data_IF_163372406595
#
_entry.id   IF_163372406595
#
_cell.length_a   1.000
_cell.length_b   1.000
_cell.length_c   1.000
_cell.angle_alpha   90.00
_cell.angle_beta   90.00
_cell.angle_gamma   90.00
#
_symmetry.space_group_name_H-M   'P 1'
#
loop_
_entity.id
_entity.type
_entity.pdbx_description
1 polymer ?
#
# COMPACT_ATOMS: atom_id res chain seq x y z
N UNK A 1 -1.18 15.02 8.69
CA UNK A 1 -1.03 14.10 7.72
C UNK A 1 -2.41 12.77 7.27
N UNK A 2 -2.83 12.76 5.93
CA UNK A 2 -3.96 12.04 6.03
C UNK A 2 -3.49 10.84 5.45
N UNK A 3 -3.28 9.47 5.98
CA UNK A 3 -3.13 7.97 5.81
C UNK A 3 -3.90 7.41 4.67
N UNK A 4 -5.27 8.21 4.78
CA UNK A 4 -6.27 7.52 3.81
C UNK A 4 -6.66 7.53 2.47
N UNK A 5 -5.79 8.61 1.68
CA UNK A 5 -5.26 9.20 0.39
C UNK A 5 -5.32 7.68 -0.45
N UNK A 6 -6.24 7.39 -1.26
CA UNK A 6 -5.59 6.04 -2.07
C UNK A 6 -5.57 6.54 -3.98
N UNK A 7 -4.93 5.59 -4.41
CA UNK A 7 -4.82 5.60 -5.72
C UNK A 7 -4.88 4.62 -6.33
N UNK A 8 -6.05 4.58 -7.33
CA UNK A 8 -6.49 3.00 -8.00
C UNK A 8 -5.86 3.28 -9.37
N UNK A 9 -5.41 2.33 -10.01
CA UNK A 9 -4.74 2.13 -10.88
C UNK A 9 -5.91 1.42 -11.83
N UNK A 10 -5.67 1.15 -12.96
CA UNK A 10 -6.31 0.86 -13.86
C UNK A 10 -6.09 0.99 -15.45
N UNK A 11 -6.13 -0.63 -16.21
CA UNK A 11 -5.51 -0.75 -17.81
C UNK A 11 -6.35 -0.53 -18.32
N UNK A 12 -5.96 0.83 -19.53
CA UNK A 12 -6.77 0.61 -20.73
C UNK A 12 -6.43 -0.16 -21.78
N UNK A 13 -7.70 -0.69 -22.03
CA UNK A 13 -7.03 -1.52 -23.59
C UNK A 13 -7.27 -0.52 -24.69
N UNK A 14 -6.96 -0.80 -26.12
CA UNK A 14 -6.56 -0.06 -27.42
C UNK A 14 -8.23 0.63 -27.33
N UNK A 15 -8.63 -0.68 -27.09
CA UNK A 15 -10.82 0.30 -27.42
C UNK A 15 -11.22 1.15 -26.40
N UNK A 16 -10.73 1.58 -25.50
CA UNK A 16 -10.92 2.03 -24.33
C UNK A 16 -9.93 3.45 -23.88
N UNK A 17 -9.09 3.43 -25.11
CA UNK A 17 -8.25 4.71 -25.22
C UNK A 17 -9.21 6.33 -25.62
N UNK A 18 -8.17 7.33 -24.44
CA UNK A 18 -9.02 8.44 -25.11
C UNK A 18 -8.30 8.56 -26.34
N UNK A 19 -8.95 9.58 -27.31
CA UNK A 19 -8.33 10.16 -28.70
C UNK A 19 -7.33 10.34 -28.71
N UNK A 20 -6.25 9.73 -29.52
CA UNK A 20 -4.83 10.05 -29.99
C UNK A 20 -4.10 9.67 -28.51
N UNK A 21 -4.69 8.64 -27.83
CA UNK A 21 -3.27 8.52 -26.82
C UNK A 21 -2.41 7.11 -27.18
N UNK A 22 -1.66 6.92 -26.44
CA UNK A 22 -0.35 6.36 -27.31
C UNK A 22 -0.15 5.21 -25.68
N UNK A 23 0.34 3.79 -26.00
CA UNK A 23 0.67 3.35 -24.85
C UNK A 23 1.79 4.35 -23.82
N UNK A 24 1.25 3.95 -22.45
CA UNK A 24 2.06 5.14 -21.44
C UNK A 24 1.42 5.95 -21.19
N UNK A 25 0.42 6.27 -22.20
CA UNK A 25 -0.45 7.81 -21.70
C UNK A 25 -1.58 7.45 -20.65
N UNK A 26 -2.01 8.25 -19.68
CA UNK A 26 -2.63 7.90 -18.52
C UNK A 26 -4.17 9.06 -18.61
N UNK A 27 -4.80 8.77 -18.53
CA UNK A 27 -6.07 9.75 -17.28
C UNK A 27 -6.17 9.69 -15.90
N UNK A 28 -6.03 11.22 -15.27
CA UNK A 28 -5.93 11.09 -14.44
C UNK A 28 -7.88 11.80 -13.78
N UNK A 29 -8.22 11.24 -12.62
CA UNK A 29 -9.60 11.55 -11.94
C UNK A 29 -9.24 11.89 -10.85
N UNK A 30 -9.32 12.80 -9.74
CA UNK A 30 -9.42 12.97 -8.52
C UNK A 30 -10.42 13.20 -8.28
N UNK A 31 -11.21 11.86 -7.20
CA UNK A 31 -13.01 12.45 -6.86
C UNK A 31 -12.50 12.35 -4.94
N UNK A 32 -13.71 13.15 -4.35
CA UNK A 32 -14.10 13.18 -3.14
C UNK A 32 -15.45 12.39 -2.98
N UNK A 33 -16.25 11.96 -3.93
CA UNK A 33 -17.37 11.63 -3.94
C UNK A 33 -17.72 10.76 -4.90
N UNK A 34 -18.06 9.54 -4.64
CA UNK A 34 -18.75 8.39 -5.87
C UNK A 34 -19.57 9.42 -6.94
N UNK A 35 -20.94 10.36 -6.42
CA UNK A 35 -21.31 10.87 -7.39
C UNK A 35 -20.74 11.66 -8.83
N UNK A 36 -19.13 12.28 -8.43
CA UNK A 36 -18.50 13.04 -9.02
C UNK A 36 -17.71 12.14 -10.08
N UNK A 37 -17.45 10.24 -9.91
CA UNK A 37 -17.15 9.71 -10.57
C UNK A 37 -18.23 9.46 -11.62
N UNK A 38 -19.47 8.99 -11.46
CA UNK A 38 -20.62 8.56 -12.31
C UNK A 38 -20.99 9.84 -12.91
N UNK A 39 -20.65 10.85 -12.85
CA UNK A 39 -20.99 12.01 -13.55
C UNK A 39 -19.92 12.58 -14.53
N UNK A 40 -18.58 11.79 -14.22
CA UNK A 40 -16.90 11.98 -15.48
C UNK A 40 -17.14 11.84 -16.46
N UNK A 41 -16.95 12.51 -17.42
CA UNK A 41 -16.95 12.20 -18.76
C UNK A 41 -15.91 11.39 -19.11
N UNK A 42 -14.59 10.80 -18.39
CA UNK A 42 -14.00 9.75 -18.92
C UNK A 42 -14.48 8.49 -18.48
N UNK A 43 -15.32 8.33 -17.29
CA UNK A 43 -15.73 7.08 -16.98
C UNK A 43 -16.05 5.94 -17.84
N UNK A 44 -16.12 6.14 -19.12
CA UNK A 44 -16.26 5.58 -20.35
C UNK A 44 -15.37 4.38 -20.52
N UNK A 45 -14.08 5.23 -20.52
CA UNK A 45 -12.67 4.46 -20.59
C UNK A 45 -12.55 3.37 -19.39
N UNK A 46 -13.51 3.29 -18.41
CA UNK A 46 -13.17 2.25 -17.20
C UNK A 46 -13.38 1.19 -17.43
N UNK A 47 -13.01 0.17 -17.07
CA UNK A 47 -13.56 -1.37 -16.81
C UNK A 47 -14.93 -1.20 -15.67
N UNK A 48 -15.72 -2.53 -16.05
CA UNK A 48 -16.30 -2.62 -14.94
C UNK A 48 -15.62 -3.35 -13.83
N UNK A 49 -14.70 -3.56 -13.58
CA UNK A 49 -13.97 -3.82 -12.22
C UNK A 49 -13.64 -2.63 -11.59
N UNK A 50 -12.60 -1.57 -12.38
CA UNK A 50 -12.80 -0.51 -11.84
C UNK A 50 -13.50 0.09 -11.44
N UNK A 51 -14.79 0.52 -12.03
CA UNK A 51 -16.18 0.62 -11.70
C UNK A 51 -16.61 0.16 -10.36
N UNK A 52 -16.56 -0.64 -10.26
CA UNK A 52 -16.77 -1.54 -9.00
C UNK A 52 -16.07 -0.94 -7.94
N UNK A 53 -14.61 -1.36 -7.79
CA UNK A 53 -13.72 -0.81 -6.54
C UNK A 53 -14.24 0.71 -6.76
N UNK A 54 -14.13 1.73 -7.34
CA UNK A 54 -14.25 3.11 -7.12
C UNK A 54 -15.62 3.03 -5.97
N UNK A 55 -16.76 2.51 -6.45
CA UNK A 55 -17.78 2.50 -5.65
C UNK A 55 -17.97 1.83 -4.54
N UNK A 56 -17.17 0.82 -4.57
CA UNK A 56 -17.17 0.15 -3.49
C UNK A 56 -16.19 1.03 -2.10
N UNK A 57 -15.03 1.28 -2.88
CA UNK A 57 -13.97 2.14 -2.00
C UNK A 57 -14.51 3.25 -1.34
N UNK A 58 -15.83 4.05 -1.90
CA UNK A 58 -16.54 5.49 -0.77
C UNK A 58 -17.57 4.53 -0.23
N UNK A 59 -18.38 3.14 -0.50
CA UNK A 59 -19.43 2.92 0.20
C UNK A 59 -18.75 2.29 1.50
N UNK A 60 -17.28 1.76 1.38
CA UNK A 60 -16.65 1.17 2.51
C UNK A 60 -16.19 2.66 3.56
N UNK A 61 -16.03 3.64 2.86
CA UNK A 61 -15.97 5.09 3.60
C UNK A 61 -14.58 5.66 3.18
N UNK A 62 -13.99 5.30 1.95
CA UNK A 62 -12.97 6.07 1.05
C UNK A 62 -13.66 7.46 1.19
N UNK A 63 -12.65 8.52 1.23
CA UNK A 63 -13.25 9.84 1.20
C UNK A 63 -12.23 10.72 -0.09
N UNK A 64 -11.09 10.15 -0.35
CA UNK A 64 -10.26 10.69 -1.18
C UNK A 64 -9.36 9.73 -2.10
N UNK A 65 -10.13 9.75 -3.25
CA UNK A 65 -9.44 9.06 -4.46
C UNK A 65 -8.87 9.55 -5.83
N UNK A 66 -7.38 8.82 -6.18
CA UNK A 66 -7.19 9.42 -7.29
C UNK A 66 -7.07 8.07 -8.18
N UNK A 67 -7.66 8.40 -9.22
CA UNK A 67 -8.09 7.55 -10.77
C UNK A 67 -7.25 7.46 -11.56
N UNK A 68 -6.16 6.65 -11.72
CA UNK A 68 -5.38 6.53 -12.86
C UNK A 68 -5.81 5.41 -14.19
N UNK A 69 -5.82 6.13 -15.41
CA UNK A 69 -5.94 5.23 -16.41
C UNK A 69 -4.99 4.70 -17.11
N UNK A 70 -3.81 4.14 -17.28
CA UNK A 70 -3.02 3.90 -18.20
C UNK A 70 -3.25 2.85 -19.35
N UNK A 71 -2.64 3.72 -20.59
CA UNK A 71 -3.22 3.09 -21.84
C UNK A 71 -2.36 1.87 -22.39
N UNK A 72 -2.69 0.28 -22.54
CA UNK A 72 -1.49 -0.66 -22.53
C UNK A 72 -2.27 -1.08 -23.81
N UNK A 73 -1.44 -1.20 -24.56
CA UNK A 73 -1.79 -2.36 -26.09
C UNK A 73 -2.49 -3.46 -25.99
N UNK A 74 -1.88 -4.55 -25.48
CA UNK A 74 -2.45 -5.64 -24.72
C UNK A 74 -2.57 -5.88 -23.30
N UNK A 75 -2.80 -6.74 -22.64
CA UNK A 75 -2.36 -6.94 -21.37
C UNK A 75 -1.52 -8.13 -21.35
N UNK A 76 -0.73 -8.84 -22.47
CA UNK A 76 0.55 -9.85 -22.53
C UNK A 76 1.74 -8.55 -22.25
N UNK A 77 1.45 -7.36 -22.23
CA UNK A 77 2.37 -6.01 -21.94
C UNK A 77 2.69 -6.29 -20.63
N UNK A 78 1.42 -6.28 -20.10
CA UNK A 78 1.50 -6.46 -18.44
C UNK A 78 2.19 -7.47 -17.59
N UNK A 79 2.54 -8.35 -18.51
CA UNK A 79 3.32 -9.83 -17.91
C UNK A 79 5.04 -9.57 -18.48
N UNK A 80 5.21 -8.67 -19.39
CA UNK A 80 6.63 -8.32 -19.47
C UNK A 80 7.33 -7.26 -18.94
N UNK A 81 8.21 -7.69 -17.99
CA UNK A 81 8.83 -6.56 -17.22
C UNK A 81 9.11 -5.61 -18.33
N UNK A 82 10.28 -5.54 -19.00
CA UNK A 82 10.43 -4.77 -19.75
C UNK A 82 9.84 -3.34 -20.73
N UNK A 83 8.24 -4.35 -20.92
CA UNK A 83 7.29 -3.28 -21.49
C UNK A 83 6.34 -3.08 -20.42
N UNK A 84 6.58 -3.34 -19.58
CA UNK A 84 5.93 -3.07 -18.12
C UNK A 84 6.42 -1.62 -17.99
N UNK A 85 6.96 -1.79 -17.83
CA UNK A 85 8.49 -0.30 -17.21
C UNK A 85 8.35 0.72 -17.71
N UNK A 86 8.12 0.53 -19.46
CA UNK A 86 8.01 1.48 -19.98
C UNK A 86 6.50 2.07 -19.92
N UNK A 87 5.96 1.60 -19.73
CA UNK A 87 3.86 1.93 -19.78
C UNK A 87 3.78 2.71 -18.55
N UNK A 88 4.86 1.95 -17.17
CA UNK A 88 4.46 2.61 -16.10
C UNK A 88 5.35 4.29 -15.71
N UNK A 89 6.20 4.22 -16.34
CA UNK A 89 6.92 5.19 -15.83
C UNK A 89 6.65 6.39 -15.88
N UNK A 90 5.53 6.87 -17.06
CA UNK A 90 5.16 7.94 -16.67
C UNK A 90 3.98 8.06 -15.74
N UNK A 91 3.34 6.77 -15.19
CA UNK A 91 2.56 6.87 -13.93
C UNK A 91 3.27 6.81 -12.78
N UNK A 92 4.30 6.33 -12.85
CA UNK A 92 5.22 6.23 -11.37
C UNK A 92 5.75 7.54 -10.90
N UNK A 93 6.38 8.38 -12.12
CA UNK A 93 6.56 9.59 -11.80
C UNK A 93 5.49 10.51 -11.74
N UNK A 94 4.45 10.73 -12.24
CA UNK A 94 3.25 11.63 -12.09
C UNK A 94 3.62 10.85 -10.02
N UNK A 95 3.71 9.57 -9.14
CA UNK A 95 2.94 9.39 -8.16
C UNK A 95 4.02 9.87 -7.26
N UNK A 96 5.63 9.65 -7.82
CA UNK A 96 6.22 10.25 -7.03
C UNK A 96 5.98 11.78 -6.54
N UNK A 97 5.39 12.65 -7.37
CA UNK A 97 4.70 13.97 -7.00
C UNK A 97 4.02 14.20 -6.29
N UNK A 98 3.34 12.90 -6.09
CA UNK A 98 1.94 12.83 -5.61
C UNK A 98 2.29 12.35 -3.59
N UNK A 99 2.62 13.42 -2.75
CA UNK A 99 2.94 12.67 -1.75
C UNK A 99 1.45 12.14 -0.72
N UNK A 100 0.77 12.91 -0.92
CA UNK A 100 -0.60 12.80 -0.21
C UNK A 100 -1.11 10.91 -0.10
N UNK A 101 -0.93 10.48 -1.48
CA UNK A 101 -1.48 8.86 -1.88
C UNK A 101 -0.65 8.08 -0.86
N UNK A 102 -1.47 7.48 0.37
CA UNK A 102 -0.85 5.93 1.24
C UNK A 102 -1.18 5.00 1.16
N UNK A 103 -2.41 4.70 0.01
CA UNK A 103 -3.12 3.57 -0.81
C UNK A 103 -2.54 3.22 -2.04
N UNK A 104 -2.34 2.18 -2.53
CA UNK A 104 -2.95 2.21 -3.81
C UNK A 104 -3.29 0.94 -4.05
N UNK A 105 -3.85 0.69 -5.03
CA UNK A 105 -4.74 -0.81 -5.74
C UNK A 105 -5.09 -0.64 -7.27
N UNK A 106 -4.81 -1.93 -7.79
CA UNK A 106 -5.02 -2.14 -9.43
C UNK A 106 -5.77 -3.02 -8.97
N UNK A 107 -7.32 -3.16 -9.31
CA UNK A 107 -8.27 -4.07 -9.46
C UNK A 107 -8.25 -4.93 -10.60
N UNK A 108 -7.86 -4.33 -12.08
CA UNK A 108 -8.05 -5.22 -13.17
C UNK A 108 -6.80 -5.80 -13.31
N UNK A 109 -5.59 -6.25 -12.62
CA UNK A 109 -5.03 -6.64 -12.62
C UNK A 109 -4.70 -8.37 -11.98
N UNK A 110 -6.30 -8.49 -11.68
CA UNK A 110 -6.36 -9.50 -11.12
C UNK A 110 -7.22 -10.30 -11.95
N UNK A 111 -7.13 -9.99 -13.30
CA UNK A 111 -8.02 -10.28 -14.22
C UNK A 111 -7.27 -11.17 -15.34
N UNK A 112 -5.45 -10.75 -15.11
CA UNK A 112 -4.44 -11.75 -15.74
C UNK A 112 -4.73 -12.79 -15.59
N UNK A 113 -3.98 -13.68 -16.49
CA UNK A 113 -3.90 -15.00 -16.70
C UNK A 113 -3.54 -15.55 -15.33
N UNK A 114 -3.23 -16.80 -14.64
CA UNK A 114 -2.72 -18.08 -13.46
C UNK A 114 -2.65 -19.02 -14.22
N UNK A 115 -1.35 -20.31 -13.66
CA UNK A 115 -1.55 -20.92 -14.55
C UNK A 115 -0.95 -21.67 -13.24
N UNK A 116 -1.10 -23.46 -13.26
CA UNK A 116 -0.25 -24.03 -12.23
C UNK A 116 0.44 -25.47 -13.04
N UNK A 117 1.66 -25.02 -13.07
CA UNK A 117 2.57 -26.13 -13.62
C UNK A 117 2.10 -27.84 -12.72
N UNK A 118 2.66 -28.82 -13.87
CA UNK A 118 2.93 -29.96 -13.24
C UNK A 118 3.51 -30.32 -11.72
N UNK A 119 4.11 -29.40 -11.23
CA UNK A 119 4.62 -29.47 -9.91
C UNK A 119 3.63 -29.23 -9.00
N UNK A 120 2.64 -28.37 -9.04
CA UNK A 120 1.96 -27.77 -8.52
C UNK A 120 2.49 -25.95 -8.06
N UNK A 121 3.22 -25.61 -9.04
CA UNK A 121 3.64 -24.58 -8.64
C UNK A 121 2.44 -23.48 -9.46
N UNK A 122 2.20 -22.82 -8.73
CA UNK A 122 1.06 -21.63 -9.33
C UNK A 122 1.48 -20.29 -9.96
N UNK A 123 1.77 -19.80 -10.69
CA UNK A 123 1.98 -18.31 -11.06
C UNK A 123 1.25 -17.32 -11.79
N UNK A 124 1.44 -15.83 -11.67
CA UNK A 124 0.26 -15.40 -12.40
C UNK A 124 1.04 -14.48 -13.02
N UNK A 125 0.78 -13.84 -14.07
CA UNK A 125 1.41 -12.45 -14.81
C UNK A 125 1.04 -11.13 -14.05
N UNK A 126 -0.07 -11.14 -13.46
CA UNK A 126 0.05 -10.28 -12.45
C UNK A 126 0.96 -9.66 -11.36
N UNK A 127 1.86 -10.88 -10.98
CA UNK A 127 3.55 -11.14 -10.49
C UNK A 127 4.00 -9.71 -10.94
N UNK A 128 4.36 -9.60 -12.05
CA UNK A 128 5.27 -8.65 -12.77
C UNK A 128 5.06 -6.95 -12.33
N UNK A 129 3.48 -7.18 -12.33
CA UNK A 129 2.83 -5.23 -11.99
C UNK A 129 2.69 -5.69 -10.64
N UNK A 130 2.43 -6.49 -9.69
CA UNK A 130 2.13 -6.43 -8.06
C UNK A 130 4.11 -6.02 -7.78
N UNK A 131 5.37 -6.92 -8.63
CA UNK A 131 6.48 -6.25 -8.28
C UNK A 131 6.80 -4.73 -8.41
N UNK A 132 6.54 -4.18 -9.74
CA UNK A 132 6.80 -2.90 -9.96
C UNK A 132 6.13 -1.83 -8.82
N UNK A 133 4.85 -2.12 -8.37
CA UNK A 133 4.18 -1.97 -7.43
C UNK A 133 4.20 -1.53 -6.19
N UNK A 134 4.95 -3.20 -5.80
CA UNK A 134 5.46 -2.74 -4.64
C UNK A 134 6.91 -2.19 -4.25
N UNK A 135 7.71 -2.46 -4.98
CA UNK A 135 8.99 -1.39 -5.47
C UNK A 135 9.02 -0.22 -5.36
N UNK A 136 7.65 0.69 -6.30
CA UNK A 136 7.68 1.97 -5.86
C UNK A 136 6.72 1.89 -4.48
N UNK A 137 6.27 1.37 -3.96
CA UNK A 137 5.60 1.44 -2.44
C UNK A 137 6.83 1.80 -1.54
N UNK A 138 8.01 0.53 -1.41
CA UNK A 138 9.17 0.39 -0.87
C UNK A 138 10.20 1.74 -0.92
N UNK A 139 10.05 2.47 -2.55
CA UNK A 139 11.19 3.07 -2.71
C UNK A 139 10.47 4.90 -1.94
N UNK A 140 8.87 4.75 -2.00
CA UNK A 140 8.55 6.07 -1.47
C UNK A 140 8.77 6.14 0.28
N UNK A 141 8.45 4.78 0.76
CA UNK A 141 8.16 4.11 2.20
C UNK A 141 6.77 5.10 3.09
N UNK A 142 5.98 6.12 1.98
CA UNK A 142 5.17 6.57 2.71
C UNK A 142 3.71 5.68 2.10
N UNK A 143 3.92 4.29 0.91
CA UNK A 143 2.87 3.71 0.66
C UNK A 143 2.40 2.60 0.83
N UNK A 144 1.15 1.90 0.44
CA UNK A 144 1.03 0.35 0.87
C UNK A 144 0.39 0.24 -0.28
N UNK A 145 0.34 -1.37 -0.58
CA UNK A 145 -0.36 -1.79 -1.94
C UNK A 145 -1.40 -3.19 -1.48
N UNK A 146 -2.62 -2.79 -1.74
CA UNK A 146 -3.81 -3.60 -1.12
C UNK A 146 -3.90 -4.30 -2.94
N UNK A 147 -4.02 -5.64 -2.67
CA UNK A 147 -3.33 -6.28 -3.75
C UNK A 147 -4.83 -7.85 -3.79
N UNK A 148 -5.55 -7.75 -5.13
CA UNK A 148 -6.25 -8.91 -5.04
C UNK A 148 -5.69 -10.53 -5.63
N UNK A 149 -6.25 -10.93 -4.94
CA UNK A 149 -6.53 -12.54 -5.67
C UNK A 149 -6.78 -12.45 -7.13
N UNK A 150 -5.72 -13.44 -7.89
CA UNK A 150 -5.87 -13.70 -9.57
C UNK A 150 -7.60 -14.80 -9.89
N UNK A 151 -8.26 -14.32 -10.37
CA UNK A 151 -9.71 -14.74 -11.04
C UNK A 151 -9.61 -15.98 -10.55
N UNK A 152 -10.23 -16.93 -10.12
CA UNK A 152 -10.65 -18.22 -10.81
C UNK A 152 -9.88 -19.42 -9.79
N UNK A 153 -8.96 -18.21 -8.89
CA UNK A 153 -7.55 -19.38 -8.29
C UNK A 153 -8.35 -19.88 -6.83
N UNK A 154 -7.85 -21.30 -6.76
CA UNK A 154 -7.94 -21.74 -5.12
C UNK A 154 -7.50 -21.30 -4.08
N UNK A 155 -7.46 -21.42 -2.61
CA UNK A 155 -7.37 -21.13 -2.09
C UNK A 155 -5.49 -22.01 -1.79
N UNK A 156 -5.59 -23.38 -2.17
CA UNK A 156 -4.35 -24.12 -2.32
C UNK A 156 -3.49 -23.29 -3.64
N UNK A 157 -4.29 -23.34 -4.27
CA UNK A 157 -3.27 -22.66 -5.29
C UNK A 157 -2.61 -21.27 -4.99
N UNK A 158 -3.53 -20.16 -4.74
CA UNK A 158 -3.29 -18.92 -4.28
C UNK A 158 -2.01 -19.33 -2.93
N UNK A 159 -1.89 -20.06 -2.02
CA UNK A 159 -1.68 -20.08 -1.26
C UNK A 159 0.43 -20.77 -1.88
N UNK A 160 0.35 -21.47 -2.80
CA UNK A 160 1.45 -21.77 -3.35
C UNK A 160 2.13 -20.42 -4.63
N UNK A 161 1.10 -19.81 -4.64
CA UNK A 161 1.80 -18.20 -5.73
C UNK A 161 1.83 -17.28 -4.49
N UNK A 162 1.55 -17.30 -3.62
CA UNK A 162 2.16 -16.09 -2.10
C UNK A 162 3.30 -16.27 -1.98
N UNK A 163 3.68 -18.05 -1.77
CA UNK A 163 5.24 -18.51 -1.24
C UNK A 163 5.83 -18.22 -2.56
N UNK A 164 5.67 -18.55 -3.23
CA UNK A 164 6.97 -18.56 -4.84
C UNK A 164 7.09 -17.08 -4.97
N UNK A 165 6.02 -16.23 -5.03
CA UNK A 165 6.09 -14.96 -4.85
C UNK A 165 6.94 -13.98 -3.95
N UNK A 166 6.51 -14.67 -2.63
CA UNK A 166 7.34 -13.62 -1.11
C UNK A 166 8.77 -14.26 -1.42
N UNK A 167 9.04 -15.30 -1.72
CA UNK A 167 10.75 -15.70 -1.75
C UNK A 167 11.13 -15.07 -2.75
N UNK A 168 11.01 -14.66 -3.80
CA UNK A 168 11.55 -14.08 -5.01
C UNK A 168 12.47 -12.47 -4.44
N UNK A 169 11.98 -12.02 -3.66
CA UNK A 169 12.22 -10.49 -3.62
C UNK A 169 11.72 -9.85 -1.68
N UNK A 170 11.78 -10.67 -1.14
CA UNK A 170 11.92 -10.63 0.38
C UNK A 170 11.82 -8.68 0.89
N UNK A 171 12.64 -8.12 -0.08
CA UNK A 171 12.77 -6.72 0.48
C UNK A 171 11.38 -5.85 0.51
N UNK A 172 10.27 -6.15 -0.42
CA UNK A 172 9.92 -5.11 -0.84
C UNK A 172 7.96 -5.84 0.30
N UNK A 173 8.20 -6.83 0.51
CA UNK A 173 7.16 -7.11 0.56
C UNK A 173 6.07 -6.71 1.67
N UNK A 174 6.67 -6.67 2.67
CA UNK A 174 6.03 -5.38 3.48
C UNK A 174 4.75 -4.76 3.63
N UNK A 175 5.09 -3.80 2.38
CA UNK A 175 4.52 -3.20 1.74
C UNK A 175 3.31 -3.09 1.04
N UNK A 176 3.16 -4.47 0.76
CA UNK A 176 1.77 -5.04 0.28
C UNK A 176 0.86 -6.01 1.18
N UNK A 177 -0.23 -6.24 1.18
CA UNK A 177 -1.49 -7.35 1.78
C UNK A 177 -2.07 -7.68 0.50
N UNK A 178 -2.21 -8.88 0.25
CA UNK A 178 -3.73 -9.78 -0.50
C UNK A 178 -4.80 -10.22 0.09
N UNK A 179 -5.42 -9.87 -0.46
CA UNK A 179 -6.72 -10.18 -0.03
C UNK A 179 -7.19 -10.94 -0.76
N UNK A 180 -8.87 -12.23 0.12
CA UNK A 180 -8.96 -13.28 -0.62
C UNK A 180 -10.43 -13.56 -0.09
N UNK A 181 -11.14 -14.61 -0.57
CA UNK A 181 -11.62 -14.55 -2.36
C UNK A 181 -12.51 -12.89 -2.94
N UNK A 182 -13.00 -12.91 -4.34
CA UNK A 182 -13.61 -12.08 -4.64
C UNK A 182 -14.68 -11.69 -3.94
N UNK A 183 -15.18 -10.25 -4.17
CA UNK A 183 -16.50 -9.92 -3.67
C UNK A 183 -17.74 -10.26 -4.49
N UNK A 184 -18.81 -10.57 -3.97
CA UNK A 184 -20.28 -10.93 -5.02
C UNK A 184 -21.21 -9.77 -4.65
N UNK A 185 -22.18 -9.26 -6.06
CA UNK A 185 -22.62 -8.44 -5.92
C UNK A 185 -23.72 -8.87 -6.61
N UNK A 186 -25.27 -9.30 -6.37
CA UNK A 186 -25.52 -10.26 -7.38
C UNK A 186 -25.34 -11.23 -8.23
N UNK A 187 -25.33 -11.01 -9.71
CA UNK A 187 -24.25 -11.55 -10.44
C UNK A 187 -22.83 -11.34 -11.00
N UNK A 188 -22.55 -10.08 -10.10
CA UNK A 188 -21.16 -9.48 -10.34
C UNK A 188 -20.30 -10.14 -9.42
N UNK A 189 -19.09 -10.60 -9.84
CA UNK A 189 -17.76 -10.81 -9.35
C UNK A 189 -16.71 -9.87 -9.39
N UNK A 190 -16.74 -9.19 -8.71
CA UNK A 190 -15.14 -8.27 -8.55
C UNK A 190 -13.84 -7.88 -7.42
N UNK A 191 -13.10 -7.74 -7.78
CA UNK A 191 -11.85 -7.52 -6.69
C UNK A 191 -12.20 -7.01 -5.83
N UNK A 192 -11.73 -7.74 -4.02
CA UNK A 192 -11.76 -6.71 -2.91
C UNK A 192 -11.43 -5.44 -2.67
N UNK A 193 -10.07 -5.09 -3.31
CA UNK A 193 -9.10 -3.90 -3.44
C UNK A 193 -9.93 -2.92 -2.97
N UNK A 194 -10.60 -2.17 -3.81
CA UNK A 194 -11.51 -1.17 -3.60
C UNK A 194 -12.37 -1.14 -2.79
N UNK A 195 -12.70 -2.05 -1.91
CA UNK A 195 -13.59 -1.61 -0.40
C UNK A 195 -12.51 -2.32 0.62
N UNK A 196 -11.65 -2.66 -0.04
CA UNK A 196 -10.54 -3.20 1.48
C UNK A 196 -9.71 -1.45 1.62
N UNK A 197 -9.43 -1.02 0.60
CA UNK A 197 -9.00 0.11 0.31
C UNK A 197 -9.97 1.63 1.42
N UNK A 198 -11.46 1.25 0.57
CA UNK A 198 -12.33 2.12 1.79
C UNK A 198 -12.41 1.76 3.04
N UNK A 199 -11.87 0.29 3.38
CA UNK A 199 -12.22 0.19 5.01
C UNK A 199 -10.55 0.88 5.65
N UNK A 200 -9.66 0.50 5.37
CA UNK A 200 -8.50 1.57 5.65
C UNK A 200 -8.69 2.70 6.04
N UNK A 201 -9.63 3.41 5.09
CA UNK A 201 -9.56 4.62 4.86
C UNK A 201 -10.54 5.00 6.45
N UNK A 202 -11.74 4.23 6.26
CA UNK A 202 -12.75 4.34 7.55
C UNK A 202 -12.30 3.79 9.19
N UNK A 203 -11.52 3.18 8.92
CA UNK A 203 -10.62 1.97 10.21
C UNK A 203 -9.78 3.44 11.21
N UNK A 204 -9.11 4.03 10.06
CA UNK A 204 -8.36 5.32 9.99
C UNK A 204 -8.97 6.55 10.93
N UNK A 205 -9.71 6.61 9.94
CA UNK A 205 -10.96 7.90 10.36
C UNK A 205 -11.82 7.63 11.73
N UNK A 206 -12.32 6.70 11.83
CA UNK A 206 -13.05 5.85 13.32
C UNK A 206 -12.09 5.85 14.81
N UNK A 207 -11.26 5.37 13.93
CA UNK A 207 -9.90 5.65 15.83
C UNK A 207 -9.01 6.77 15.49
N UNK A 208 -9.69 8.00 14.52
CA UNK A 208 -8.69 9.17 15.14
C UNK A 208 -7.73 9.60 14.29
N UNK A 209 -6.79 10.46 14.74
CA UNK A 209 -5.30 11.14 14.54
C UNK A 209 -4.47 10.06 14.18
N UNK A 210 -4.32 8.95 14.59
CA UNK A 210 -3.44 7.77 14.70
C UNK A 210 -4.46 6.52 14.16
N UNK A 211 -5.01 6.11 13.59
CA UNK A 211 -5.81 5.38 13.46
C UNK A 211 -5.33 4.46 12.59
N UNK A 212 -3.96 4.38 12.08
CA UNK A 212 -3.44 3.62 11.46
C UNK A 212 -2.99 2.64 12.41
N UNK A 213 -2.60 3.01 12.95
CA UNK A 213 -2.19 1.58 14.43
C UNK A 213 -3.31 0.43 14.26
N UNK A 214 -4.33 0.82 14.15
CA UNK A 214 -5.39 -0.57 14.18
C UNK A 214 -5.31 -1.14 13.17
N UNK A 215 -5.24 -2.69 12.90
CA UNK A 215 -5.40 -3.55 11.73
C UNK A 215 -7.12 -3.09 11.29
N UNK A 216 -6.66 -3.32 10.09
CA UNK A 216 -8.28 -2.74 9.01
C UNK A 216 -8.80 -4.33 9.05
N UNK A 217 -9.10 -5.42 9.89
CA UNK A 217 -9.72 -6.31 9.77
C UNK A 217 -10.51 -6.30 11.52
N UNK A 218 -11.68 -7.62 11.37
CA UNK A 218 -12.63 -7.98 11.70
C UNK A 218 -13.58 -6.89 11.82
N UNK A 219 -13.50 -5.98 10.38
CA UNK A 219 -14.36 -5.04 9.87
C UNK A 219 -15.60 -5.75 8.57
N UNK A 220 -16.89 -5.36 8.85
CA UNK A 220 -17.90 -5.56 7.58
C UNK A 220 -17.81 -4.73 6.72
N UNK A 221 -17.83 -5.13 5.72
CA UNK A 221 -17.83 -4.93 4.00
C UNK A 221 -19.60 -4.16 3.94
N UNK A 222 -19.21 -3.17 3.34
CA UNK A 222 -20.48 -2.73 3.00
C UNK A 222 -20.57 -2.55 1.34
N UNK A 223 -22.12 -2.82 0.90
CA UNK A 223 -22.20 -2.85 -0.60
C UNK A 223 -22.35 -4.27 -1.14
N UNK A 224 -21.11 -5.56 -0.29
CA UNK A 224 -21.05 -6.55 -1.14
C UNK A 224 -22.25 -7.72 -0.37
N UNK A 225 -22.69 -8.43 -1.03
CA UNK A 225 -24.05 -9.19 -0.45
C UNK A 225 -23.41 -10.40 -0.46
N UNK A 226 -22.24 -11.39 -1.33
CA UNK A 226 -21.68 -12.05 -1.05
C UNK A 226 -20.57 -12.27 -1.38
N UNK A 227 -19.87 -13.58 -1.36
CA UNK A 227 -18.32 -13.73 -1.72
C UNK A 227 -18.25 -14.75 -2.63
N UNK A 228 -17.50 -14.77 -3.47
CA UNK A 228 -17.25 -16.09 -4.53
C UNK A 228 -17.13 -17.38 -4.08
N UNK A 229 -16.20 -17.55 -2.63
CA UNK A 229 -16.34 -18.79 -1.92
C UNK A 229 -16.00 -18.42 -0.89
N UNK A 230 -16.69 -18.77 0.09
CA UNK A 230 -16.84 -18.74 1.33
C UNK A 230 -15.98 -19.94 2.39
N UNK A 231 -14.39 -19.60 2.84
CA UNK A 231 -13.08 -20.45 3.02
C UNK A 231 -14.10 -20.71 5.05
N UNK A 232 -13.65 -22.14 5.04
CA UNK A 232 -14.13 -22.50 6.12
C UNK A 232 -13.36 -22.15 7.35
N UNK A 233 -13.16 -22.21 8.46
CA UNK A 233 -12.61 -21.65 9.77
C UNK A 233 -10.90 -22.38 9.61
N UNK A 234 -10.43 -23.35 9.04
CA UNK A 234 -9.61 -23.80 8.88
C UNK A 234 -8.39 -23.32 7.74
N UNK A 235 -9.50 -23.68 6.37
CA UNK A 235 -9.08 -22.81 5.15
C UNK A 235 -8.38 -21.28 5.58
N UNK A 236 -9.36 -20.71 6.61
CA UNK A 236 -9.01 -19.07 6.55
C UNK A 236 -7.65 -18.79 7.44
N UNK A 237 -8.09 -19.63 8.43
CA UNK A 237 -6.60 -20.26 9.56
C UNK A 237 -5.13 -20.23 8.15
N UNK A 238 -5.28 -21.29 7.51
CA UNK A 238 -4.11 -21.47 6.46
C UNK A 238 -3.59 -20.30 5.41
N UNK A 239 -4.78 -19.79 5.01
CA UNK A 239 -4.52 -18.30 3.92
C UNK A 239 -3.58 -17.33 4.90
N UNK A 240 -4.31 -17.37 6.48
CA UNK A 240 -3.73 -16.04 7.29
C UNK A 240 -2.09 -16.33 7.21
N UNK A 241 -1.89 -17.63 7.58
CA UNK A 241 -0.65 -17.88 7.96
C UNK A 241 0.34 -18.12 7.14
N UNK A 242 -0.36 -18.52 6.01
CA UNK A 242 0.03 -18.21 3.97
C UNK A 242 0.08 -16.45 3.99
N UNK A 243 -0.20 -15.64 4.18
CA UNK A 243 -0.05 -14.69 4.60
C UNK A 243 -1.36 -13.92 3.47
N UNK A 244 -2.00 -14.49 3.05
CA UNK A 244 -3.48 -13.96 2.65
C UNK A 244 -4.57 -13.69 3.70
N UNK A 245 -5.19 -12.63 3.44
CA UNK A 245 -5.99 -12.06 3.97
C UNK A 245 -7.44 -12.68 3.57
N UNK A 246 -8.12 -13.40 4.22
CA UNK A 246 -9.73 -13.88 3.82
C UNK A 246 -10.52 -13.07 4.28
N UNK A 247 -11.30 -13.07 3.31
CA UNK A 247 -12.48 -12.34 3.83
C UNK A 247 -13.81 -13.50 3.76
N UNK A 248 -14.67 -13.88 4.85
CA UNK A 248 -15.38 -14.51 5.27
C UNK A 248 -16.86 -14.18 5.27
N UNK A 249 -17.85 -14.81 5.47
CA UNK A 249 -19.39 -14.54 5.38
C UNK A 249 -19.50 -14.75 7.29
N UNK A 250 -19.99 -13.86 7.85
CA UNK A 250 -20.38 -13.92 9.42
C UNK A 250 -21.61 -14.15 10.05
N UNK A 251 -22.44 -14.89 10.39
CA UNK A 251 -24.20 -14.49 10.76
C UNK A 251 -23.91 -13.45 11.26
N UNK A 252 -25.06 -12.35 10.48
CA UNK A 252 -25.64 -10.85 11.44
C UNK A 252 -24.71 -10.23 11.08
N UNK A 253 -23.35 -10.03 10.61
CA UNK A 253 -22.16 -9.11 10.46
C UNK A 253 -22.06 -8.98 8.92
N UNK A 254 -22.39 -10.26 8.02
CA UNK A 254 -22.25 -9.93 6.44
C UNK A 254 -20.85 -10.40 5.96
N UNK A 255 -20.42 -10.18 4.74
CA UNK A 255 -18.83 -10.09 4.64
C UNK A 255 -17.98 -9.30 5.36
N UNK A 256 -16.95 -9.90 6.03
CA UNK A 256 -16.11 -9.62 6.85
C UNK A 256 -14.56 -9.42 6.50
N UNK A 257 -13.89 -8.21 6.60
CA UNK A 257 -12.30 -8.87 6.17
C UNK A 257 -12.13 -9.66 7.76
N UNK A 258 -10.61 -10.73 7.87
CA UNK A 258 -10.70 -11.43 8.69
C UNK A 258 -9.44 -11.23 8.86
N UNK A 259 -8.30 -10.81 7.90
CA UNK A 259 -7.22 -10.88 8.06
C UNK A 259 -6.63 -9.43 7.85
N UNK A 260 -5.32 -9.19 8.51
CA UNK A 260 -4.22 -7.83 8.29
C UNK A 260 -2.98 -8.29 8.40
N UNK A 261 -2.67 -8.91 7.17
CA UNK A 261 -1.17 -9.65 7.53
C UNK A 261 -0.41 -8.99 5.98
N UNK A 262 0.38 -8.76 6.33
CA UNK A 262 1.46 -8.41 4.73
C UNK A 262 2.23 -9.47 4.09
N UNK A 263 2.69 -9.70 2.95
CA UNK A 263 3.36 -10.30 2.06
C UNK A 263 4.74 -10.86 3.04
N UNK A 264 5.09 -10.28 4.00
CA UNK A 264 6.40 -10.25 4.58
C UNK A 264 6.59 -11.47 5.50
N UNK A 265 7.56 -12.20 5.75
CA UNK A 265 7.67 -13.27 6.80
C UNK A 265 8.42 -12.75 7.87
N UNK A 266 8.94 -11.34 7.56
CA UNK A 266 9.94 -10.07 8.86
C UNK A 266 8.55 -10.20 10.30
N UNK A 267 9.06 -10.57 11.13
CA UNK A 267 7.98 -10.63 12.41
C UNK A 267 7.61 -9.07 12.51
N UNK A 268 8.42 -8.38 12.35
CA UNK A 268 8.17 -7.04 12.85
C UNK A 268 7.27 -6.23 11.87
N UNK A 269 7.29 -6.67 10.62
CA UNK A 269 6.32 -5.88 9.08
C UNK A 269 5.65 -7.61 8.74
N UNK A 270 4.90 -8.24 9.83
CA UNK A 270 3.93 -8.81 9.18
C UNK A 270 2.86 -8.37 9.53
N UNK A 271 2.28 -7.54 10.09
CA UNK A 271 0.82 -7.05 10.31
C UNK A 271 1.09 -5.43 9.87
N UNK A 272 0.18 -5.27 8.72
CA UNK A 272 -0.19 -4.41 7.66
C UNK A 272 -0.40 -3.02 8.60
N UNK A 273 -0.86 -3.04 10.16
CA UNK A 273 -0.79 -2.16 10.68
C UNK A 273 0.69 -1.42 10.86
N UNK A 274 1.31 -2.42 11.63
CA UNK A 274 2.79 -1.80 12.27
C UNK A 274 3.62 -1.61 10.94
N UNK A 275 3.36 -2.08 9.52
CA UNK A 275 4.09 -1.54 8.74
C UNK A 275 3.45 -0.42 8.35
N UNK A 276 2.05 -0.05 7.85
CA UNK A 276 1.75 1.30 8.24
C UNK A 276 2.25 2.37 9.14
N UNK A 277 2.69 2.10 10.55
CA UNK A 277 2.39 3.06 11.31
C UNK A 277 4.14 3.41 11.28
N UNK A 278 5.21 2.61 10.84
CA UNK A 278 6.30 2.96 10.33
C UNK A 278 6.51 4.03 9.15
N UNK A 279 5.62 3.61 8.53
CA UNK A 279 5.42 4.58 6.69
C UNK A 279 5.15 5.80 7.51
N UNK A 280 3.66 5.78 8.11
CA UNK A 280 3.69 7.27 8.63
C UNK A 280 4.37 7.84 9.79
N UNK A 281 5.53 7.19 10.18
CA UNK A 281 6.39 7.56 10.99
C UNK A 281 7.21 8.37 10.55
N UNK A 282 7.68 7.57 9.78
CA UNK A 282 8.73 7.99 8.92
C UNK A 282 8.45 9.54 8.17
N UNK A 283 7.23 9.46 7.71
CA UNK A 283 6.91 10.15 6.23
C UNK A 283 6.80 12.28 7.16
N UNK A 284 6.01 11.23 8.60
CA UNK A 284 6.15 13.04 9.20
C UNK A 284 7.19 13.57 9.96
N UNK A 285 7.96 12.67 10.24
CA UNK A 285 9.94 12.88 10.57
C UNK A 285 10.04 13.44 9.37
N UNK A 286 10.00 13.10 8.56
CA UNK A 286 10.60 14.05 6.95
C UNK A 286 10.21 15.29 6.50
N UNK A 287 8.42 15.41 6.66
CA UNK A 287 7.83 16.76 6.78
C UNK A 287 8.28 17.19 7.52
N UNK A 288 8.53 16.81 8.74
CA UNK A 288 8.96 18.09 9.92
C UNK A 288 9.95 18.50 9.74
N UNK A 289 11.06 18.16 9.15
CA UNK A 289 12.41 18.31 8.96
C UNK A 289 13.16 18.75 7.18
N UNK A 290 12.16 19.03 6.94
CA UNK A 290 12.30 19.36 5.38
C UNK A 290 13.11 20.77 5.48
N UNK A 291 12.96 21.33 6.23
CA UNK A 291 13.57 22.65 6.26
C UNK A 291 15.15 22.88 6.46
N UNK A 292 15.14 21.44 6.80
CA UNK A 292 17.09 21.26 6.61
C UNK A 292 17.50 21.31 5.81
N UNK A 293 16.94 20.95 4.56
CA UNK A 293 17.54 20.72 3.11
C UNK A 293 18.08 22.10 2.93
N UNK A 294 17.70 23.25 3.25
CA UNK A 294 18.58 24.63 3.10
C UNK A 294 19.45 24.91 3.66
N UNK A 295 19.55 24.30 4.78
CA UNK A 295 20.48 24.55 6.03
C UNK A 295 21.99 24.42 5.67
N UNK A 296 23.32 24.47 6.49
CA UNK A 296 24.45 24.20 6.76
C UNK A 296 24.50 23.13 7.30
N UNK A 297 24.86 22.03 6.89
CA UNK A 297 24.91 20.35 7.40
C UNK A 297 26.28 20.46 8.34
N UNK A 298 26.04 21.16 9.49
CA UNK A 298 26.98 21.15 10.77
C UNK A 298 25.80 21.16 12.31
N UNK A 299 26.62 21.17 13.23
CA UNK A 299 26.41 20.70 14.52
C UNK A 299 25.44 21.58 15.01
N UNK A 300 24.80 22.45 14.79
CA UNK A 300 24.14 23.55 15.01
C UNK A 300 22.44 22.89 14.40
N UNK A 301 22.64 22.38 13.36
CA UNK A 301 21.55 22.12 12.33
C UNK A 301 20.99 20.64 12.99
N UNK A 302 22.16 19.78 13.21
CA UNK A 302 22.37 18.36 13.82
C UNK A 302 21.54 18.64 15.09
N UNK A 303 21.68 19.82 15.90
CA UNK A 303 21.03 19.95 17.41
C UNK A 303 19.80 20.13 17.17
N UNK A 304 19.38 20.91 16.11
CA UNK A 304 18.01 21.43 15.57
C UNK A 304 17.04 19.96 15.24
N UNK A 305 17.50 19.59 14.84
CA UNK A 305 16.77 18.31 14.09
C UNK A 305 16.69 17.02 14.92
N UNK A 306 17.93 16.84 16.09
CA UNK A 306 17.89 15.62 17.18
C UNK A 306 16.55 16.06 17.95
N UNK A 307 16.78 17.41 17.99
CA UNK A 307 15.44 18.09 19.21
C UNK A 307 13.63 17.86 18.30
N UNK A 308 13.83 18.28 17.14
CA UNK A 308 12.63 18.11 16.20
C UNK A 308 12.34 16.65 16.20
N UNK A 309 12.80 15.96 15.75
CA UNK A 309 12.47 14.20 16.14
C UNK A 309 12.35 13.76 17.38
N UNK A 310 13.04 14.80 18.35
CA UNK A 310 12.54 13.67 19.91
C UNK A 310 10.88 14.27 20.10
N UNK A 311 10.40 15.59 20.03
CA UNK A 311 9.87 16.19 20.29
C UNK A 311 8.40 15.36 19.49
N UNK A 312 8.61 14.77 18.38
CA UNK A 312 7.77 14.33 17.67
C UNK A 312 7.46 12.67 18.14
N UNK A 313 8.63 12.40 18.31
CA UNK A 313 8.54 10.97 18.71
C UNK A 313 7.77 10.80 20.24
N UNK A 314 7.68 11.95 20.89
CA UNK A 314 7.57 12.05 22.16
C UNK A 314 5.86 12.04 22.17
N UNK A 315 5.13 13.04 21.08
CA UNK A 315 3.80 12.96 20.60
C UNK A 315 3.10 11.43 20.32
N UNK A 316 4.12 10.71 19.21
CA UNK A 316 3.74 9.31 18.83
C UNK A 316 3.69 8.30 20.25
N UNK A 317 4.65 8.76 21.20
CA UNK A 317 4.79 7.58 22.13
C UNK A 317 3.43 7.98 22.93
N UNK A 318 2.85 9.32 23.19
CA UNK A 318 1.79 9.45 24.51
C UNK A 318 0.51 9.01 23.71
N UNK A 319 0.75 9.25 22.38
CA UNK A 319 -0.48 8.32 21.31
C UNK A 319 -0.90 6.80 21.37
N UNK A 320 0.27 6.70 21.86
CA UNK A 320 0.35 4.99 22.33
C UNK A 320 0.88 4.19 20.86
N UNK A 321 1.25 4.66 19.90
CA UNK A 321 2.01 4.37 18.72
C UNK A 321 3.39 3.79 18.40
N UNK A 322 4.10 4.40 19.74
CA UNK A 322 5.52 3.95 20.18
C UNK A 322 5.42 2.89 21.62
N UNK A 323 5.85 1.84 21.35
CA UNK A 323 5.92 0.91 22.90
C UNK A 323 6.97 1.04 23.55
N UNK A 324 6.68 1.67 24.73
CA UNK A 324 7.47 1.96 26.09
C UNK A 324 7.38 1.73 27.09
N UNK A 325 8.45 1.29 28.09
CA UNK A 325 8.04 1.17 29.24
C UNK A 325 8.85 2.34 30.41
N UNK A 326 9.86 3.06 29.20
CA UNK A 326 10.09 4.13 29.97
C UNK A 326 10.58 5.22 28.48
N UNK A 327 9.35 6.22 28.70
CA UNK A 327 9.40 7.40 27.57
C UNK A 327 10.69 8.47 27.42
N UNK A 328 12.04 8.08 27.91
CA UNK A 328 13.31 8.71 27.70
C UNK A 328 13.82 7.30 27.23
N UNK A 329 13.63 6.44 27.35
CA UNK A 329 14.01 4.70 26.79
C UNK A 329 14.37 4.17 25.54
N UNK A 330 13.41 4.23 25.48
CA UNK A 330 12.63 3.18 24.00
C UNK A 330 12.50 3.93 22.72
N UNK A 331 13.05 5.26 22.55
CA UNK A 331 13.43 5.55 21.33
C UNK A 331 15.02 6.44 21.13
N UNK A 332 15.82 6.45 19.96
CA UNK A 332 17.60 7.11 20.18
C UNK A 332 16.96 8.00 18.97
N UNK A 333 17.30 9.00 19.05
CA UNK A 333 17.39 9.92 17.49
C UNK A 333 19.17 10.25 17.99
N UNK A 334 19.50 10.06 16.87
CA UNK A 334 21.09 10.01 16.23
C UNK A 334 21.55 11.19 15.30
N UNK A 335 21.90 12.29 15.30
CA UNK A 335 22.23 13.25 14.19
C UNK A 335 23.72 13.87 14.24
N UNK A 336 24.80 13.37 14.08
CA UNK A 336 26.12 13.42 15.21
C UNK A 336 27.37 13.26 13.26
N UNK A 337 28.07 13.24 13.85
CA UNK A 337 29.42 12.96 12.77
C UNK A 337 29.46 11.18 12.39
N UNK A 338 29.05 10.59 12.86
CA UNK A 338 28.79 8.87 12.27
C UNK A 338 27.55 9.20 11.88
N UNK A 339 26.24 9.54 11.90
CA UNK A 339 25.78 9.52 10.71
C UNK A 339 25.95 10.25 9.56
N UNK A 340 26.42 11.48 9.67
CA UNK A 340 26.66 12.65 9.05
C UNK A 340 28.32 12.98 8.32
N UNK A 341 29.25 11.69 8.46
CA UNK A 341 30.40 11.05 7.45
C UNK A 341 31.17 12.54 6.62
N UNK A 342 32.28 13.10 6.45
CA UNK A 342 32.36 14.28 5.35
C UNK A 342 32.23 13.70 4.04
N UNK A 343 32.07 12.42 3.61
CA UNK A 343 31.56 11.99 2.38
C UNK A 343 30.44 12.47 2.38
N UNK A 344 29.40 12.39 3.06
CA UNK A 344 27.99 12.40 2.89
C UNK A 344 27.72 14.15 3.14
N UNK A 345 28.19 14.83 4.15
CA UNK A 345 28.41 16.27 3.86
C UNK A 345 28.67 17.28 2.24
N UNK A 346 29.56 16.39 1.74
CA UNK A 346 30.05 17.06 0.75
C UNK A 346 29.06 16.68 -0.19
N UNK A 347 27.95 15.84 -0.16
CA UNK A 347 27.18 15.16 -1.01
C UNK A 347 25.93 16.36 -0.81
N UNK A 348 26.12 17.02 -0.43
CA UNK A 348 24.70 17.77 0.25
C UNK A 348 24.20 17.12 0.91
N UNK A 349 24.31 15.99 1.39
CA UNK A 349 23.03 14.65 1.95
C UNK A 349 23.38 15.03 3.74
N UNK A 350 22.05 14.89 4.28
CA UNK A 350 21.83 15.38 5.87
C UNK A 350 21.08 14.02 6.04
N UNK A 351 21.61 12.97 7.36
CA UNK A 351 21.11 12.15 7.74
C UNK A 351 20.90 12.21 8.73
N UNK A 352 19.54 11.54 9.56
CA UNK A 352 18.91 11.52 10.66
C UNK A 352 18.59 10.02 10.96
N UNK A 353 19.86 9.26 12.26
CA UNK A 353 19.23 7.88 12.33
C UNK A 353 18.53 7.82 13.65
N UNK A 354 16.73 7.08 13.55
CA UNK A 354 16.05 7.41 14.20
C UNK A 354 15.69 5.99 15.21
N UNK A 355 15.84 5.00 15.91
CA UNK A 355 15.60 4.06 16.70
C UNK A 355 14.25 4.11 17.65
N UNK A 356 12.98 3.33 17.22
CA UNK A 356 12.01 2.93 18.20
C UNK A 356 11.48 1.99 17.90
N UNK A 357 10.26 1.35 18.50
CA UNK A 357 9.58 0.27 18.64
C UNK A 357 8.51 0.70 18.91
N UNK A 358 7.65 0.64 17.81
CA UNK A 358 5.89 0.60 16.75
C UNK A 358 5.04 -0.43 17.94
N UNK A 359 3.81 0.32 17.87
CA UNK A 359 2.89 -0.83 18.25
C UNK A 359 2.93 -2.30 17.85
N UNK A 360 2.73 -2.79 18.62
CA UNK A 360 2.74 -4.33 17.72
C UNK A 360 3.94 -4.65 17.20
N UNK A 361 5.09 -4.61 17.85
CA UNK A 361 6.75 -5.16 17.45
C UNK A 361 7.29 -5.23 18.23
N UNK A 362 8.16 -6.02 18.25
CA UNK A 362 8.67 -7.01 19.34
C UNK A 362 9.94 -6.58 19.66
N UNK A 363 10.90 -5.77 18.63
CA UNK A 363 12.53 -5.36 18.29
C UNK A 363 11.97 -3.93 18.14
N UNK A 364 12.53 -3.36 18.31
CA UNK A 364 13.51 -1.44 17.39
C UNK A 364 13.95 -1.97 15.89
N UNK A 365 13.08 -0.91 15.63
CA UNK A 365 13.57 -0.54 13.90
C UNK A 365 13.90 0.36 13.83
N UNK A 366 15.21 0.36 12.90
CA UNK A 366 16.18 1.37 12.46
C UNK A 366 15.19 2.50 11.51
N UNK A 367 14.99 3.33 11.85
CA UNK A 367 14.97 4.59 9.79
C UNK A 367 15.97 5.49 9.82
N UNK A 368 16.52 5.27 8.81
CA UNK A 368 17.40 6.08 8.64
C UNK A 368 16.80 7.86 7.27
N UNK A 369 16.26 8.60 8.20
CA UNK A 369 16.06 9.70 7.47
C UNK A 369 17.34 10.41 6.63
N UNK A 370 17.13 10.41 5.22
CA UNK A 370 17.79 11.30 4.22
C UNK A 370 17.15 12.48 4.11
N UNK A 371 17.80 13.86 4.47
CA UNK A 371 17.46 15.21 3.54
C UNK A 371 18.43 15.96 2.90
N UNK A 372 18.12 16.06 1.78
CA UNK A 372 19.00 16.81 0.90
C UNK A 372 18.53 15.71 -0.35
N UNK A 373 19.34 16.38 -1.27
CA UNK A 373 19.05 16.11 -2.82
C UNK A 373 18.77 14.55 -3.02
N UNK A 374 17.31 14.29 -3.46
CA UNK A 374 17.06 12.96 -3.92
C UNK A 374 17.59 13.34 -5.36
N UNK A 375 18.60 12.30 -5.78
CA UNK A 375 19.40 12.73 -7.09
C UNK A 375 18.44 13.10 -8.09
N UNK A 376 18.63 13.87 -9.37
CA UNK A 376 17.55 14.66 -10.08
C UNK A 376 17.43 12.83 -11.01
#
# INVERSE_FOLDING_TARGET
MRCDVTGLIAFLMPQRWPTGATPGDFIEIELERAVDYWNHADRAHFSAATNHAVSSFFENGGEHLFLFGVCVESSADLAVEATLAGVLAPLLQRLRVEEDIAILASPDIAYLPCSTDHLGRTSSQAEVVWEALLAHCAEMGNRFLVLDAPRGVHAEELLSLVKGFAERNPSNRSHGALYYPWLRRQDAHFPPSGAIAGVYARTERERGVYGVAWPPANVSLRGATDIEVNPDWREAGALSDGRVNPLIIQPGRGVVVWGARTLSDDPNFRAVNSRRVVSMVTEQLRRDNEWAVFEQNDDKVWAVLERSARVRLEEFWRAGLITSENPRGDYLVQCDHETNPPVERNAGTLNVRVQLRPIGMTEHITIDLRLGESGA
#
